data_IF_054540362909
#
_entry.id   IF_054540362909
#
_cell.length_a   1.000
_cell.length_b   1.000
_cell.length_c   1.000
_cell.angle_alpha   90.00
_cell.angle_beta   90.00
_cell.angle_gamma   90.00
#
_symmetry.space_group_name_H-M   'P 1'
#
loop_
_entity.id
_entity.type
_entity.pdbx_description
1 polymer ?
#
# COMPACT_ATOMS: atom_id res chain seq x y z
N UNK A 1 28.29 -39.77 -16.71
CA UNK A 1 28.71 -38.44 -17.03
C UNK A 1 28.00 -37.65 -14.89
N UNK A 2 29.31 -37.86 -14.64
CA UNK A 2 29.44 -37.29 -12.97
C UNK A 2 29.81 -36.05 -13.41
N UNK A 3 28.08 -34.92 -12.86
CA UNK A 3 28.58 -33.24 -12.87
C UNK A 3 29.76 -33.34 -11.84
N UNK A 4 30.91 -33.27 -12.18
CA UNK A 4 32.17 -32.23 -11.29
C UNK A 4 31.07 -30.94 -10.90
N UNK A 5 30.66 -30.95 -9.96
CA UNK A 5 30.45 -29.34 -9.40
C UNK A 5 31.76 -29.32 -8.62
N UNK A 6 32.38 -28.06 -9.38
CA UNK A 6 33.43 -28.08 -8.55
C UNK A 6 33.48 -27.35 -7.35
N UNK A 7 33.83 -27.68 -6.23
CA UNK A 7 33.14 -27.10 -5.06
C UNK A 7 33.21 -25.84 -4.96
N UNK A 8 32.71 -24.84 -5.36
CA UNK A 8 32.62 -23.48 -5.01
C UNK A 8 32.69 -23.29 -3.39
N UNK A 9 33.41 -22.68 -2.77
CA UNK A 9 33.50 -22.74 -2.00
C UNK A 9 31.92 -22.15 -0.53
N UNK A 10 31.73 -22.90 -0.01
CA UNK A 10 30.52 -22.91 1.06
C UNK A 10 30.43 -21.13 1.48
N UNK A 11 29.41 -21.10 1.51
CA UNK A 11 29.34 -19.52 1.82
C UNK A 11 29.32 -19.53 3.50
N UNK A 12 29.91 -18.56 3.91
CA UNK A 12 30.11 -18.63 5.60
C UNK A 12 29.88 -17.32 6.29
N UNK A 13 29.29 -16.90 7.20
CA UNK A 13 29.15 -15.57 7.70
C UNK A 13 30.27 -14.56 7.46
N UNK A 14 31.08 -14.65 6.97
CA UNK A 14 32.41 -13.38 6.87
C UNK A 14 32.61 -13.42 5.74
N UNK A 15 31.53 -14.00 4.60
CA UNK A 15 31.63 -14.11 3.24
C UNK A 15 30.87 -13.13 2.59
N UNK A 16 31.14 -12.15 1.55
CA UNK A 16 30.82 -11.07 1.24
C UNK A 16 29.20 -11.24 0.76
N UNK A 17 28.74 -12.39 0.08
CA UNK A 17 27.71 -12.95 -0.44
C UNK A 17 26.80 -13.50 0.49
N UNK A 18 27.22 -13.78 1.68
CA UNK A 18 26.53 -13.98 3.19
C UNK A 18 25.86 -13.11 3.45
N UNK A 19 26.36 -11.55 3.85
CA UNK A 19 26.09 -10.70 3.92
C UNK A 19 25.13 -10.09 3.26
N UNK A 20 25.90 -9.91 1.91
CA UNK A 20 24.61 -9.53 1.08
C UNK A 20 23.30 -10.35 1.08
N UNK A 21 23.28 -11.51 0.96
CA UNK A 21 22.04 -12.55 1.39
C UNK A 21 21.16 -11.92 2.61
N UNK A 22 22.27 -11.81 3.88
CA UNK A 22 21.77 -11.68 4.77
C UNK A 22 20.87 -10.19 4.82
N UNK A 23 21.14 -9.16 4.32
CA UNK A 23 20.87 -7.94 4.53
C UNK A 23 19.99 -8.07 3.42
N UNK A 24 19.67 -8.64 2.02
CA UNK A 24 18.35 -8.58 1.47
C UNK A 24 17.18 -9.46 2.05
N UNK A 25 17.93 -10.35 2.90
CA UNK A 25 16.35 -11.49 3.81
C UNK A 25 15.67 -10.01 4.59
N UNK A 26 16.89 -8.96 5.23
CA UNK A 26 15.96 -8.17 6.10
C UNK A 26 15.63 -6.97 5.49
N UNK A 27 15.80 -6.79 4.17
CA UNK A 27 14.64 -5.88 3.16
C UNK A 27 13.64 -6.81 3.08
N UNK A 28 13.55 -7.95 2.75
CA UNK A 28 12.30 -8.45 2.16
C UNK A 28 11.39 -8.75 3.49
N UNK A 29 11.83 -8.83 4.66
CA UNK A 29 11.59 -8.99 5.65
C UNK A 29 10.86 -7.84 6.24
N UNK A 30 11.18 -6.85 6.13
CA UNK A 30 10.74 -5.38 5.73
C UNK A 30 9.36 -5.23 4.94
N UNK A 31 9.92 -5.35 3.40
CA UNK A 31 8.85 -5.31 2.62
C UNK A 31 7.72 -5.98 3.13
N UNK A 32 7.38 -7.19 3.22
CA UNK A 32 6.27 -8.38 3.47
C UNK A 32 5.70 -7.62 4.69
N UNK A 33 6.42 -7.31 5.77
CA UNK A 33 5.68 -6.37 7.09
C UNK A 33 4.73 -5.11 6.40
N UNK A 34 5.53 -4.51 5.63
CA UNK A 34 4.39 -3.23 4.53
C UNK A 34 3.54 -3.54 3.93
N UNK A 35 3.93 -4.97 3.12
CA UNK A 35 2.43 -5.77 2.10
C UNK A 35 1.24 -6.01 3.44
N UNK A 36 1.58 -6.59 4.30
CA UNK A 36 0.53 -7.21 5.16
C UNK A 36 -0.10 -6.20 5.84
N UNK A 37 0.61 -5.02 6.35
CA UNK A 37 0.04 -3.62 7.15
C UNK A 37 -1.03 -3.47 5.86
N UNK A 38 -0.52 -2.72 4.83
CA UNK A 38 -1.09 -2.34 3.82
C UNK A 38 -2.43 -3.08 3.50
N UNK A 39 -2.23 -4.41 3.06
CA UNK A 39 -2.89 -5.20 2.81
C UNK A 39 -4.59 -4.98 4.01
N UNK A 40 -4.45 -5.21 5.27
CA UNK A 40 -5.35 -4.78 6.42
C UNK A 40 -5.92 -3.68 6.51
N UNK A 41 -4.88 -2.67 6.39
CA UNK A 41 -5.86 -1.50 6.10
C UNK A 41 -6.78 -1.28 5.28
N UNK A 42 -6.54 -1.48 3.57
CA UNK A 42 -7.29 -1.69 2.16
C UNK A 42 -8.26 -2.83 2.71
N UNK A 43 -8.19 -3.86 3.57
CA UNK A 43 -9.63 -4.85 3.79
C UNK A 43 -10.45 -3.70 4.87
N UNK A 44 -9.64 -3.18 5.79
CA UNK A 44 -10.76 -2.19 7.25
C UNK A 44 -11.43 -1.27 6.22
N UNK A 45 -10.92 -0.55 5.07
CA UNK A 45 -11.50 0.34 4.72
C UNK A 45 -12.89 -0.18 3.82
N UNK A 46 -12.39 -1.01 3.08
CA UNK A 46 -13.90 -1.88 2.60
C UNK A 46 -14.85 -2.45 3.16
N UNK A 47 -14.46 -2.87 4.58
CA UNK A 47 -15.71 -2.81 5.08
C UNK A 47 -16.15 -1.57 5.85
N UNK A 48 -15.82 -0.98 5.82
CA UNK A 48 -16.04 0.55 6.42
C UNK A 48 -17.60 1.05 5.60
N UNK A 49 -16.26 0.81 4.51
CA UNK A 49 -17.54 1.16 2.86
C UNK A 49 -18.56 0.22 2.83
N UNK A 50 -18.74 -0.80 2.91
CA UNK A 50 -19.68 -1.54 3.10
C UNK A 50 -20.70 -1.52 4.60
N UNK A 51 -20.23 -1.11 5.45
CA UNK A 51 -20.90 -0.48 6.42
C UNK A 51 -21.87 0.73 6.21
N UNK A 52 -21.77 1.42 5.54
CA UNK A 52 -21.78 2.96 4.74
C UNK A 52 -23.32 2.58 3.70
N UNK A 53 -23.33 0.66 3.28
CA UNK A 53 -24.40 0.27 2.28
C UNK A 53 -26.15 0.61 3.26
N UNK A 54 -26.99 1.32 2.59
CA UNK A 54 -28.38 1.73 2.99
C UNK A 54 -28.69 0.07 2.65
N UNK A 55 -29.59 -0.39 3.53
CA UNK A 55 -30.58 -1.92 3.22
C UNK A 55 -29.96 -2.85 3.63
N UNK A 56 -28.45 -3.05 4.59
CA UNK A 56 -27.78 -3.85 4.99
C UNK A 56 -28.90 -4.22 6.31
N UNK A 57 -29.55 -6.03 5.97
CA UNK A 57 -30.15 -7.06 7.38
C UNK A 57 -28.76 -6.45 8.52
N UNK A 58 -29.76 -6.91 9.65
CA UNK A 58 -28.86 -6.41 11.46
C UNK A 58 -28.03 -7.61 11.22
N UNK A 59 -28.38 -8.96 11.12
CA UNK A 59 -27.28 -9.95 11.30
C UNK A 59 -26.18 -9.58 10.17
N UNK A 60 -26.09 -9.21 8.71
CA UNK A 60 -24.87 -8.52 8.25
C UNK A 60 -23.82 -7.13 8.52
N UNK A 61 -24.74 -6.44 9.64
CA UNK A 61 -24.41 -5.03 9.96
C UNK A 61 -23.43 -5.83 11.82
N UNK A 62 -24.12 -6.53 12.07
CA UNK A 62 -23.28 -7.41 13.17
C UNK A 62 -21.83 -7.88 13.05
N UNK A 63 -21.51 -8.80 12.06
CA UNK A 63 -20.79 -9.38 11.03
C UNK A 63 -19.90 -8.34 10.92
N UNK A 64 -20.43 -7.26 10.29
CA UNK A 64 -19.73 -6.42 9.55
C UNK A 64 -18.67 -5.75 10.88
N UNK A 65 -19.58 -4.94 11.69
CA UNK A 65 -19.06 -4.47 12.83
C UNK A 65 -18.12 -5.60 13.91
N UNK A 66 -18.35 -7.06 13.59
CA UNK A 66 -17.44 -7.78 14.13
C UNK A 66 -15.92 -8.06 13.61
N UNK A 67 -16.13 -7.61 12.03
CA UNK A 67 -14.83 -7.81 11.41
C UNK A 67 -14.26 -6.95 11.39
N UNK A 68 -14.29 -5.73 11.34
CA UNK A 68 -13.98 -4.43 11.62
C UNK A 68 -13.32 -4.53 12.92
N UNK A 69 -13.19 -4.72 13.92
CA UNK A 69 -13.10 -4.81 15.24
C UNK A 69 -11.91 -5.69 14.91
N UNK A 70 -11.79 -7.03 14.66
CA UNK A 70 -10.93 -8.24 14.37
C UNK A 70 -9.84 -7.83 13.47
N UNK A 71 -10.04 -6.82 12.60
CA UNK A 71 -8.69 -6.40 11.37
C UNK A 71 -8.48 -5.20 12.08
N UNK A 72 -9.34 -4.48 13.38
CA UNK A 72 -8.05 -3.69 13.75
C UNK A 72 -7.18 -3.95 15.16
N UNK A 73 -7.57 -5.31 15.62
CA UNK A 73 -6.67 -6.22 16.05
C UNK A 73 -5.59 -6.41 15.36
N UNK A 74 -5.95 -6.73 14.26
CA UNK A 74 -4.50 -7.48 13.35
C UNK A 74 -3.90 -6.34 12.64
N UNK A 75 -4.22 -5.30 12.27
CA UNK A 75 -3.88 -3.78 12.02
C UNK A 75 -2.84 -3.47 13.38
N UNK A 76 -3.12 -3.34 14.74
CA UNK A 76 -1.64 -3.04 15.57
C UNK A 76 -1.10 -4.21 15.97
N UNK A 77 -1.36 -5.02 15.62
CA UNK A 77 -0.15 -6.47 15.76
C UNK A 77 0.66 -6.28 14.48
N UNK A 78 0.22 -6.16 13.17
CA UNK A 78 1.24 -6.08 11.91
C UNK A 78 1.87 -4.42 12.23
N UNK A 79 1.43 -3.56 12.98
CA UNK A 79 2.00 -2.58 13.39
C UNK A 79 2.94 -2.59 14.00
N UNK A 80 3.03 -2.93 15.19
CA UNK A 80 4.25 -3.60 16.10
C UNK A 80 5.25 -4.20 15.42
N UNK A 81 4.46 -5.70 14.48
CA UNK A 81 6.07 -6.13 14.08
C UNK A 81 6.77 -4.89 12.77
N UNK A 82 5.55 -4.26 11.84
CA UNK A 82 6.29 -3.33 11.18
C UNK A 82 7.46 -2.41 12.02
N UNK A 83 6.85 -1.82 12.89
CA UNK A 83 7.78 -0.49 13.68
C UNK A 83 9.09 -1.12 14.49
N UNK A 84 8.72 -2.78 14.75
CA UNK A 84 9.97 -3.57 15.03
C UNK A 84 11.04 -3.54 14.12
N UNK A 85 10.77 -4.13 13.06
CA UNK A 85 11.43 -4.03 11.98
C UNK A 85 12.27 -2.77 11.23
N UNK A 86 11.16 -2.00 11.02
CA UNK A 86 11.76 -0.43 10.66
C UNK A 86 13.18 0.37 11.77
N UNK A 87 12.63 -0.08 13.11
CA UNK A 87 13.65 -0.17 13.65
C UNK A 87 15.25 -0.79 13.68
N UNK A 88 15.17 -1.62 13.12
CA UNK A 88 16.64 -2.45 12.69
C UNK A 88 17.52 -2.13 11.67
N UNK A 89 16.58 -1.24 10.86
CA UNK A 89 17.58 -0.63 10.06
C UNK A 89 18.42 0.73 10.10
N UNK A 90 19.13 0.73 9.61
CA UNK A 90 20.33 1.79 9.80
C UNK A 90 20.89 2.38 8.30
N UNK A 91 20.02 3.79 8.67
CA UNK A 91 19.70 4.21 9.03
C UNK A 91 17.82 3.85 9.72
N UNK A 92 17.38 4.19 10.61
CA UNK A 92 15.69 3.48 11.41
C UNK A 92 14.95 4.48 10.31
N UNK A 93 14.21 3.39 9.85
CA UNK A 93 12.96 3.80 9.24
C UNK A 93 11.74 4.84 9.86
N UNK A 94 11.08 5.31 9.18
CA UNK A 94 9.41 6.01 10.26
C UNK A 94 9.06 5.00 10.41
N UNK A 95 8.70 5.34 11.96
CA UNK A 95 7.62 4.58 12.30
C UNK A 95 6.01 5.15 12.24
N UNK A 96 5.46 4.54 12.59
CA UNK A 96 4.12 4.37 11.96
C UNK A 96 3.03 4.54 13.60
N UNK A 97 2.14 5.41 13.87
CA UNK A 97 1.34 5.08 14.65
C UNK A 97 -0.17 4.84 14.46
N UNK A 98 -1.07 4.46 15.13
CA UNK A 98 -2.19 4.05 14.74
C UNK A 98 -3.53 5.42 14.50
N UNK A 99 -3.02 6.12 14.87
CA UNK A 99 -3.53 7.34 14.54
C UNK A 99 -3.46 7.66 12.89
N UNK A 100 -1.96 7.58 12.41
CA UNK A 100 -1.11 7.87 11.06
C UNK A 100 -1.85 6.97 9.85
N UNK A 101 -2.64 5.58 10.34
CA UNK A 101 -3.08 4.76 9.52
C UNK A 101 -4.59 4.84 9.25
N UNK A 102 -5.23 5.86 10.24
CA UNK A 102 -6.24 5.92 10.36
C UNK A 102 -6.41 6.98 9.58
N UNK A 103 -5.70 8.15 9.45
CA UNK A 103 -5.28 9.34 8.31
C UNK A 103 -5.15 8.78 6.77
N UNK A 104 -3.87 7.49 7.04
CA UNK A 104 -4.36 6.86 5.33
C UNK A 104 -5.36 6.16 5.21
N UNK A 105 -5.87 7.10 3.77
CA UNK A 105 -6.82 7.12 3.19
C UNK A 105 -6.69 6.62 1.71
N UNK A 106 -5.39 6.17 1.80
CA UNK A 106 -5.08 6.28 -0.01
C UNK A 106 -3.67 4.95 -0.12
N UNK A 107 -3.63 3.85 -0.76
CA UNK A 107 -3.15 3.09 -1.39
C UNK A 107 -1.43 3.85 -1.27
N UNK A 108 -1.53 5.09 -2.04
CA UNK A 108 0.26 5.74 -2.23
C UNK A 108 0.62 6.07 -0.96
N UNK A 109 -0.33 6.54 0.16
CA UNK A 109 0.90 6.43 1.61
C UNK A 109 1.50 5.60 1.71
N UNK A 110 0.89 3.62 1.32
CA UNK A 110 1.90 2.99 1.99
C UNK A 110 3.06 2.21 0.69
N UNK A 111 2.42 2.56 -0.46
CA UNK A 111 3.56 2.50 -1.54
C UNK A 111 5.10 3.34 -1.50
N UNK A 112 4.89 4.63 -0.91
CA UNK A 112 5.73 5.54 -0.13
C UNK A 112 6.59 4.72 0.91
N UNK A 113 5.84 4.27 2.21
CA UNK A 113 7.02 2.89 2.79
C UNK A 113 7.53 2.18 2.52
N UNK A 114 7.20 1.52 0.86
CA UNK A 114 7.83 0.52 0.46
C UNK A 114 9.22 0.55 -0.05
N UNK A 115 9.42 1.99 -0.02
CA UNK A 115 10.38 2.73 -1.18
C UNK A 115 12.30 1.79 -0.17
N UNK A 116 12.50 0.83 -0.89
CA UNK A 116 13.75 0.49 -1.74
C UNK A 116 14.99 1.52 -1.47
N UNK A 117 15.80 1.25 -0.17
CA UNK A 117 17.14 1.53 -0.73
C UNK A 117 17.91 2.41 -1.41
N UNK A 118 17.72 3.48 -2.11
CA UNK A 118 18.22 4.08 -2.81
C UNK A 118 17.59 5.87 -3.06
N UNK A 119 16.25 6.03 -2.87
CA UNK A 119 16.06 7.18 -2.58
C UNK A 119 14.73 7.40 -1.71
N UNK A 120 14.43 8.23 -1.30
CA UNK A 120 13.03 8.52 -0.28
C UNK A 120 12.33 9.84 -1.17
N UNK A 121 11.33 8.79 -1.90
CA UNK A 121 10.45 9.68 -2.73
C UNK A 121 9.40 10.31 -1.73
N UNK A 122 8.90 10.00 -0.82
CA UNK A 122 8.24 10.86 0.28
C UNK A 122 8.46 12.73 0.22
N UNK A 123 9.89 12.66 0.08
CA UNK A 123 10.40 14.23 -0.03
C UNK A 123 10.21 14.91 -1.57
N UNK A 124 10.11 13.70 -2.67
CA UNK A 124 9.82 14.51 -3.77
C UNK A 124 8.30 15.65 -3.91
N UNK A 125 8.09 16.40 -4.61
CA UNK A 125 6.81 17.39 -4.86
C UNK A 125 5.98 16.52 -5.19
N UNK A 126 5.64 15.91 -5.97
CA UNK A 126 4.58 15.08 -6.70
C UNK A 126 3.80 14.12 -5.37
N UNK A 127 4.78 13.66 -4.50
CA UNK A 127 4.56 12.28 -3.09
C UNK A 127 4.17 13.17 -2.42
N UNK A 128 4.19 14.59 -2.24
CA UNK A 128 3.40 15.41 -0.98
C UNK A 128 1.84 15.47 -1.18
N UNK A 129 1.64 15.13 0.13
CA UNK A 129 -0.30 15.05 -0.15
C UNK A 129 -0.56 16.34 -0.74
N UNK A 130 -0.86 17.29 -0.33
CA UNK A 130 -1.62 18.71 -0.85
C UNK A 130 -1.17 18.34 -2.49
N UNK A 131 0.30 18.40 -2.89
CA UNK A 131 0.22 18.39 -4.46
C UNK A 131 -0.15 17.54 -5.30
N UNK A 132 -0.54 16.14 -4.64
CA UNK A 132 -1.40 14.74 -5.09
C UNK A 132 -2.87 15.13 -5.07
N UNK A 133 -3.25 15.71 -3.92
CA UNK A 133 -4.55 16.23 -4.07
C UNK A 133 -4.97 17.42 -5.19
N UNK A 134 -4.01 18.35 -5.51
CA UNK A 134 -4.39 19.56 -6.03
C UNK A 134 -4.20 18.78 -7.74
N UNK A 135 -3.23 17.78 -8.10
CA UNK A 135 -2.94 17.21 -9.15
C UNK A 135 -4.59 16.45 -9.56
N UNK A 136 -4.84 15.49 -8.39
CA UNK A 136 -6.11 14.79 -8.80
C UNK A 136 -7.30 15.87 -9.22
N UNK A 137 -7.44 16.82 -8.28
CA UNK A 137 -8.54 17.66 -9.03
C UNK A 137 -8.28 18.42 -10.11
N UNK A 138 -6.99 18.81 -10.33
CA UNK A 138 -6.74 18.87 -11.82
C UNK A 138 -7.14 18.27 -13.16
N UNK A 139 -6.75 17.00 -12.44
CA UNK A 139 -6.68 15.94 -13.66
C UNK A 139 -8.79 15.89 -13.71
N UNK A 140 -9.34 15.86 -12.50
CA UNK A 140 -10.24 15.06 -12.74
C UNK A 140 -11.52 16.53 -13.08
N UNK A 141 -10.54 17.87 -13.80
CA UNK A 141 -11.14 19.15 -14.29
C UNK A 141 -11.10 18.57 -15.60
N UNK A 142 -9.76 18.50 -16.32
CA UNK A 142 -9.04 18.35 -17.29
C UNK A 142 -10.10 17.18 -18.08
N UNK A 143 -10.54 16.12 -17.53
CA UNK A 143 -11.26 14.40 -17.77
C UNK A 143 -12.40 15.24 -17.63
N UNK A 144 -13.42 15.76 -16.86
CA UNK A 144 -14.66 16.30 -17.07
C UNK A 144 -14.97 17.29 -18.35
N UNK A 145 -13.91 18.14 -19.15
CA UNK A 145 -13.59 18.68 -20.06
C UNK A 145 -13.77 17.87 -21.43
N UNK A 146 -13.07 16.85 -21.16
CA UNK A 146 -12.78 15.97 -22.30
C UNK A 146 -14.32 15.30 -22.62
N UNK A 147 -15.04 14.88 -21.06
CA UNK A 147 -15.87 13.91 -21.06
C UNK A 147 -17.54 14.47 -21.73
N UNK A 148 -17.40 16.17 -21.55
CA UNK A 148 -18.50 16.74 -22.09
C UNK A 148 -18.42 16.88 -23.81
N UNK A 149 -16.77 16.81 -24.24
CA UNK A 149 -16.93 16.74 -25.80
C UNK A 149 -17.35 15.64 -25.86
N UNK A 150 -17.02 14.20 -25.72
CA UNK A 150 -17.43 13.33 -25.50
C UNK A 150 -19.07 13.20 -25.84
N UNK A 151 -19.56 13.53 -24.86
CA UNK A 151 -21.14 13.41 -24.71
C UNK A 151 -22.21 14.25 -26.07
N UNK A 152 -21.43 15.30 -26.28
CA UNK A 152 -22.13 15.81 -27.13
C UNK A 152 -21.77 15.42 -29.08
N UNK A 153 -20.89 14.55 -29.11
CA UNK A 153 -20.89 13.81 -30.15
C UNK A 153 -21.73 12.65 -30.19
N UNK A 154 -21.60 11.81 -28.36
CA UNK A 154 -23.09 10.93 -28.40
C UNK A 154 -24.40 10.95 -28.20
N UNK A 155 -24.74 12.41 -27.90
CA UNK A 155 -25.89 13.14 -28.31
C UNK A 155 -26.34 12.89 -29.57
N UNK A 156 -25.38 13.34 -30.24
CA UNK A 156 -25.67 13.68 -31.46
C UNK A 156 -25.80 12.33 -32.26
N UNK A 157 -25.34 11.55 -31.65
CA UNK A 157 -25.04 9.94 -32.95
C UNK A 157 -26.20 9.06 -31.92
N UNK A 158 -26.66 9.49 -31.11
CA UNK A 158 -27.93 8.97 -30.41
C UNK A 158 -29.18 9.18 -30.86
N UNK A 159 -29.24 10.89 -30.87
CA UNK A 159 -30.78 11.35 -31.75
C UNK A 159 -30.42 10.89 -33.29
N UNK A 160 -29.68 10.66 -34.00
CA UNK A 160 -29.23 9.97 -35.41
C UNK A 160 -29.89 8.97 -35.83
N UNK A 161 -29.50 7.98 -34.22
CA UNK A 161 -30.00 6.44 -34.36
C UNK A 161 -31.53 6.64 -34.20
N UNK A 162 -32.08 7.10 -33.45
CA UNK A 162 -33.60 7.18 -33.22
C UNK A 162 -34.66 7.73 -34.66
#
# INVERSE_FOLDING_TARGET
>A
LEMNITGEQRWNPNSANWQSATQYMKIREYQLAVDRLEGLVISRLLELQKANIAGTGYKQRKAIGKAIKTRSKAIDTALKKYNKLAASFTPPRKQLTMKMIQDYGHLCEFEMLRESSREDVSQKAWAQDANREMTRCQLRVDRAREEIVRLEVEIQRTLAFM
#
